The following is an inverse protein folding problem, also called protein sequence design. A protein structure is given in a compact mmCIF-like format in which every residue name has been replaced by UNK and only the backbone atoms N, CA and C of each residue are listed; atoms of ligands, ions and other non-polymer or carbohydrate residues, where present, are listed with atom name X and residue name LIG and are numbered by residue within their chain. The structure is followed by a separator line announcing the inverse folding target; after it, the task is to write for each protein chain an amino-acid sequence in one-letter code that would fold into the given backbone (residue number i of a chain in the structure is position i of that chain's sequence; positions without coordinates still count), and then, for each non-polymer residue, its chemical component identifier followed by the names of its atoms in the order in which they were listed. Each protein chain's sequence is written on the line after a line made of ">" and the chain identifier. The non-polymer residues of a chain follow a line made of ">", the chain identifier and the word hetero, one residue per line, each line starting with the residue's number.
data_IF_739521351133
#
_entry.id   IF_739521351133
#
_cell.length_a   1.000
_cell.length_b   1.000
_cell.length_c   1.000
_cell.angle_alpha   90.00
_cell.angle_beta   90.00
_cell.angle_gamma   90.00
#
_symmetry.space_group_name_H-M   'P 1'
#
loop_
_entity.id
_entity.type
_entity.pdbx_description
1 polymer ?
#
# COMPACT_ATOMS: atom_id res chain seq x y z
N UNK A 1 4.95 10.87 26.37
CA UNK A 1 4.53 10.24 25.30
C UNK A 1 5.33 10.81 24.36
N UNK A 2 6.03 10.51 23.52
CA UNK A 2 7.07 10.89 22.87
C UNK A 2 6.42 10.62 21.27
N UNK A 3 5.44 11.79 20.68
CA UNK A 3 4.67 11.62 19.38
C UNK A 3 5.51 11.13 18.00
N UNK A 4 6.95 11.76 17.94
CA UNK A 4 7.52 11.25 17.18
C UNK A 4 7.96 9.68 16.50
N UNK A 5 8.40 9.20 17.87
CA UNK A 5 8.61 7.82 17.91
C UNK A 5 7.15 7.00 17.39
N UNK A 6 6.32 7.58 17.93
CA UNK A 6 4.80 6.78 17.78
C UNK A 6 4.85 6.86 16.31
N UNK A 7 4.48 8.22 15.54
CA UNK A 7 4.73 7.92 14.01
C UNK A 7 5.52 7.36 13.72
N UNK A 8 6.93 7.36 13.76
CA UNK A 8 7.83 6.50 13.33
C UNK A 8 7.46 4.83 13.58
N UNK A 9 6.98 4.60 14.29
CA UNK A 9 6.47 3.01 14.19
C UNK A 9 5.51 2.83 13.59
N UNK A 10 4.44 3.62 13.43
CA UNK A 10 3.49 3.59 12.76
C UNK A 10 3.55 3.33 11.12
N UNK A 11 4.39 4.51 10.80
CA UNK A 11 4.97 4.23 9.56
C UNK A 11 5.94 2.56 9.00
N UNK A 12 6.39 2.37 9.73
CA UNK A 12 7.37 1.53 9.91
C UNK A 12 6.16 0.21 9.70
N UNK A 13 5.33 -0.10 10.30
CA UNK A 13 4.31 -1.07 10.52
C UNK A 13 3.32 -0.91 9.52
N UNK A 14 3.59 0.02 8.52
CA UNK A 14 3.09 -0.29 7.61
C UNK A 14 3.86 -0.36 6.25
N UNK A 15 5.14 -0.66 6.18
CA UNK A 15 5.98 -0.72 5.32
C UNK A 15 5.65 -2.36 5.31
N UNK A 16 6.01 -2.32 6.74
CA UNK A 16 6.46 -4.53 6.87
C UNK A 16 4.98 -5.28 6.42
N UNK A 17 3.75 -4.23 5.63
CA UNK A 17 2.18 -4.96 5.22
C UNK A 17 3.36 -5.41 3.66
N UNK A 18 3.90 -4.41 3.16
CA UNK A 18 4.15 -4.46 1.51
C UNK A 18 5.27 -4.48 1.12
N UNK A 19 6.39 -4.41 2.18
CA UNK A 19 7.98 -4.98 1.44
C UNK A 19 8.07 -6.56 2.09
N UNK A 20 9.07 -6.87 1.11
CA UNK A 20 9.04 -8.27 0.85
C UNK A 20 9.62 -8.38 -0.45
N UNK A 21 10.37 -9.82 -0.42
CA UNK A 21 10.70 -10.40 -1.86
C UNK A 21 9.75 -10.65 -2.30
N UNK A 22 9.66 -10.82 -3.93
CA UNK A 22 8.47 -11.67 -4.93
C UNK A 22 8.09 -13.10 -4.10
N UNK A 23 6.72 -13.07 -4.25
CA UNK A 23 5.87 -14.10 -3.85
C UNK A 23 5.62 -14.33 -2.06
N UNK A 24 6.10 -13.01 -2.24
CA UNK A 24 6.03 -13.25 -0.29
C UNK A 24 5.10 -12.96 -0.19
N UNK A 25 3.94 -13.82 0.84
CA UNK A 25 2.29 -12.92 1.30
C UNK A 25 2.72 -11.84 1.88
N UNK A 26 1.72 -11.00 1.71
CA UNK A 26 1.76 -9.75 2.40
C UNK A 26 1.05 -9.60 3.58
N UNK A 27 0.93 -8.71 4.65
CA UNK A 27 0.45 -8.49 5.97
C UNK A 27 -1.01 -8.13 5.65
N UNK A 28 -1.81 -8.07 4.31
CA UNK A 28 -3.35 -7.75 4.05
C UNK A 28 -4.65 -7.20 5.58
N UNK A 29 -4.36 -8.06 6.24
CA UNK A 29 -4.80 -7.96 7.61
C UNK A 29 -4.68 -7.19 8.55
N UNK A 30 -3.26 -7.25 8.62
CA UNK A 30 -2.33 -5.94 9.34
C UNK A 30 -2.71 -4.31 8.14
N UNK A 31 -2.74 -4.46 7.31
CA UNK A 31 -3.02 -3.11 6.29
C UNK A 31 -4.26 -3.04 6.53
N UNK A 32 -5.45 -4.02 6.20
CA UNK A 32 -6.91 -3.31 6.96
C UNK A 32 -7.39 -2.75 8.30
N UNK A 33 -5.99 -3.04 9.44
CA UNK A 33 -5.91 -2.59 10.61
C UNK A 33 -5.77 -0.96 11.00
N UNK A 34 -4.82 -0.66 9.94
CA UNK A 34 -4.07 0.62 9.97
C UNK A 34 -4.54 1.60 9.16
N UNK A 35 -5.81 1.35 8.11
CA UNK A 35 -6.40 2.70 7.43
C UNK A 35 -7.38 2.72 8.35
N UNK A 36 -8.01 4.35 8.02
CA UNK A 36 -9.61 4.33 8.37
C UNK A 36 -10.44 4.00 7.66
N UNK A 37 -11.29 3.56 7.65
CA UNK A 37 -12.41 2.33 6.15
C UNK A 37 -12.96 3.42 5.33
N UNK A 38 -12.52 4.81 5.40
CA UNK A 38 -12.95 5.81 4.23
C UNK A 38 -11.56 6.19 3.71
N UNK A 39 -10.14 5.71 4.05
CA UNK A 39 -8.82 5.96 3.45
C UNK A 39 -8.96 5.82 1.98
N UNK A 40 -8.50 6.95 1.39
CA UNK A 40 -7.97 6.15 0.06
C UNK A 40 -6.36 6.18 -0.76
N UNK A 41 -6.02 5.20 -0.95
CA UNK A 41 -4.88 5.22 -1.40
C UNK A 41 -4.65 6.03 -2.94
N UNK A 42 -4.23 7.13 -3.36
CA UNK A 42 -4.54 7.72 -4.39
C UNK A 42 -2.83 7.67 -5.72
N UNK A 43 -2.81 6.48 -6.42
CA UNK A 43 -1.48 7.06 -7.86
C UNK A 43 -1.74 7.33 -8.59
N UNK A 44 -0.73 7.69 -9.79
CA UNK A 44 -1.24 8.45 -10.66
C UNK A 44 -0.49 7.16 -11.75
N UNK A 45 -1.42 7.35 -12.72
CA UNK A 45 -1.47 6.69 -13.42
C UNK A 45 -1.84 7.02 -14.90
N UNK A 46 -1.25 6.26 -16.51
CA UNK A 46 -1.21 6.69 -17.32
C UNK A 46 -2.63 6.22 -18.11
N UNK A 47 -3.51 6.90 -18.60
CA UNK A 47 -4.14 6.71 -19.67
C UNK A 47 -4.24 5.86 -20.65
N UNK A 48 -5.39 5.34 -21.33
CA UNK A 48 -5.00 4.82 -22.86
C UNK A 48 -4.89 6.01 -23.84
N UNK A 49 -4.85 7.31 -23.46
CA UNK A 49 -4.87 8.36 -24.68
C UNK A 49 -3.37 9.16 -24.01
N UNK A 50 -2.63 8.18 -22.80
CA UNK A 50 -1.33 8.96 -22.54
C UNK A 50 -1.69 9.66 -21.29
N UNK A 51 -2.73 10.46 -20.67
CA UNK A 51 -2.86 11.18 -19.79
C UNK A 51 -2.65 10.69 -18.81
N UNK A 52 -2.08 11.59 -17.61
CA UNK A 52 -1.80 11.55 -16.48
C UNK A 52 -3.31 11.48 -15.15
N UNK A 53 -3.59 10.60 -14.67
CA UNK A 53 -4.96 10.29 -14.38
C UNK A 53 -4.81 10.23 -12.63
N UNK A 54 -5.01 10.26 -11.57
CA UNK A 54 -5.35 10.13 -10.32
C UNK A 54 -6.11 8.65 -10.17
N UNK A 55 -5.69 7.66 -10.01
CA UNK A 55 -6.24 6.26 -9.79
C UNK A 55 -6.49 6.85 -8.22
N UNK A 56 -7.69 6.79 -7.90
CA UNK A 56 -8.00 6.40 -6.16
C UNK A 56 -8.75 4.91 -5.72
N UNK A 57 -8.57 4.85 -5.11
CA UNK A 57 -8.89 3.38 -4.46
C UNK A 57 -8.89 3.15 -2.71
N UNK A 58 -9.54 2.42 -2.58
CA UNK A 58 -9.32 2.24 -1.10
C UNK A 58 -8.83 1.00 -0.62
N UNK A 59 -8.47 0.70 0.38
CA UNK A 59 -8.01 -0.99 0.76
C UNK A 59 -8.17 -1.87 -0.06
N UNK A 60 -9.22 -2.32 0.23
CA UNK A 60 -9.43 -3.74 -1.14
C UNK A 60 -9.29 -3.48 -1.94
N UNK A 61 -9.31 -2.11 -2.97
CA UNK A 61 -8.93 -1.83 -4.50
C UNK A 61 -7.50 -2.27 -4.54
N UNK A 62 -6.94 -1.72 -3.23
CA UNK A 62 -5.41 -1.45 -3.54
C UNK A 62 -4.49 -2.99 -3.63
N UNK A 63 -5.17 -3.62 -2.24
CA UNK A 63 -4.44 -5.12 -2.34
C UNK A 63 -5.26 -5.66 -3.62
N UNK A 64 -6.30 -5.76 -4.31
CA UNK A 64 -6.88 -6.03 -6.06
C UNK A 64 -6.19 -5.64 -6.57
N UNK A 65 -5.41 -4.03 -6.81
CA UNK A 65 -4.69 -3.96 -8.05
C UNK A 65 -3.60 -4.43 -7.94
N UNK A 66 -2.47 -4.49 -6.47
CA UNK A 66 -1.45 -4.71 -6.75
C UNK A 66 -0.90 -5.84 -6.27
N UNK A 67 -1.95 -7.19 -6.04
CA UNK A 67 -1.37 -7.99 -5.63
C UNK A 67 -0.62 -9.20 -6.70
N UNK A 68 -0.86 -9.16 -7.75
CA UNK A 68 -0.05 -9.19 -8.92
C UNK A 68 1.23 -8.95 -9.15
N UNK A 69 1.45 -7.41 -8.97
CA UNK A 69 2.58 -6.88 -8.91
C UNK A 69 3.42 -7.56 -7.72
N UNK A 70 2.98 -7.75 -6.62
CA UNK A 70 3.85 -8.57 -5.46
C UNK A 70 4.02 -9.90 -5.80
N UNK A 71 3.33 -10.82 -6.27
CA UNK A 71 3.80 -11.85 -6.91
C UNK A 71 5.31 -11.86 -7.79
N UNK A 72 5.34 -11.11 -8.90
CA UNK A 72 6.07 -11.19 -9.79
C UNK A 72 7.22 -10.04 -9.19
N UNK A 73 7.07 -9.38 -8.29
CA UNK A 73 8.42 -8.28 -7.45
C UNK A 73 8.68 -8.13 -6.36
N UNK A 74 9.74 -8.25 -6.05
CA UNK A 74 10.09 -7.22 -4.55
C UNK A 74 10.03 -5.91 -4.59
N UNK A 75 9.25 -5.73 -3.06
CA UNK A 75 8.97 -4.14 -2.68
C UNK A 75 9.86 -4.06 -1.04
N UNK A 76 10.79 -2.74 -1.57
CA UNK A 76 11.61 -2.82 -0.02
C UNK A 76 11.67 -0.76 0.01
N UNK A 77 11.50 -0.58 0.93
CA UNK A 77 11.63 0.97 1.59
C UNK A 77 12.73 0.58 2.71
#
# INVERSE_FOLDING_TARGET
>A
MDTNKEIKALISALYETICGPAGQERQWERMRGLFFPRAHMIRTSIGADGTAQALVMDVEEYIASTSGFFQDQGFFE
#
